data_IF_176332020099
#
_entry.id   IF_176332020099
#
_cell.length_a   1.000
_cell.length_b   1.000
_cell.length_c   1.000
_cell.angle_alpha   90.00
_cell.angle_beta   90.00
_cell.angle_gamma   90.00
#
_symmetry.space_group_name_H-M   'P 1'
#
loop_
_entity.id
_entity.type
_entity.pdbx_description
1 polymer ?
#
# COMPACT_ATOMS: atom_id res chain seq x y z
N UNK A 1 76.06 28.63 -21.43
CA UNK A 1 75.87 28.03 -20.25
C UNK A 1 75.07 28.34 -19.83
N UNK A 2 73.59 27.06 -19.85
CA UNK A 2 72.72 26.92 -19.36
C UNK A 2 72.35 25.82 -17.84
N UNK A 3 72.23 26.75 -16.96
CA UNK A 3 71.87 25.92 -15.68
C UNK A 3 70.86 26.05 -15.20
N UNK A 4 70.33 24.58 -15.50
CA UNK A 4 68.87 23.65 -15.34
C UNK A 4 68.58 24.08 -13.63
N UNK A 5 67.65 25.06 -13.36
CA UNK A 5 67.14 25.17 -12.38
C UNK A 5 66.55 23.84 -11.35
N UNK A 6 66.68 22.99 -10.82
CA UNK A 6 65.87 21.87 -10.58
C UNK A 6 65.07 22.18 -9.12
N UNK A 7 63.75 22.31 -9.74
CA UNK A 7 63.10 22.53 -8.67
C UNK A 7 62.68 21.18 -7.48
N UNK A 8 63.58 21.29 -6.17
CA UNK A 8 63.45 20.57 -5.10
C UNK A 8 62.30 20.59 -4.65
N UNK A 9 61.24 19.95 -5.07
CA UNK A 9 59.60 19.92 -4.02
C UNK A 9 60.07 19.32 -2.41
N UNK A 10 59.78 20.48 -1.65
CA UNK A 10 60.18 20.29 -0.51
C UNK A 10 59.28 19.92 0.17
N UNK A 11 59.36 18.40 1.10
CA UNK A 11 58.31 17.66 1.82
C UNK A 11 57.45 18.18 2.81
N UNK A 12 57.80 19.83 2.84
CA UNK A 12 56.67 20.35 4.13
C UNK A 12 55.72 21.18 3.53
N UNK A 13 55.59 21.25 2.13
CA UNK A 13 54.42 21.98 0.97
C UNK A 13 53.52 20.80 0.45
N UNK A 14 53.83 19.52 0.72
CA UNK A 14 52.88 18.76 0.07
C UNK A 14 51.76 18.37 1.62
N UNK A 15 51.86 18.50 2.49
CA UNK A 15 50.70 18.55 3.38
C UNK A 15 49.69 19.22 3.36
N UNK A 16 49.87 20.59 3.17
CA UNK A 16 48.46 21.33 2.47
C UNK A 16 48.14 20.83 1.47
N UNK A 17 48.83 21.29 0.47
CA UNK A 17 47.99 19.98 -0.63
C UNK A 17 47.25 19.11 -0.49
N UNK A 18 47.57 18.15 0.06
CA UNK A 18 47.12 16.67 0.13
C UNK A 18 45.78 17.09 1.54
N UNK A 19 45.71 17.88 1.85
CA UNK A 19 44.95 18.02 2.90
C UNK A 19 43.45 18.94 1.80
N UNK A 20 43.75 19.56 1.49
CA UNK A 20 42.84 20.35 0.32
C UNK A 20 42.39 19.84 -0.31
N UNK A 21 42.99 19.23 -1.24
CA UNK A 21 42.28 18.10 -1.70
C UNK A 21 41.64 16.84 -1.72
N UNK A 22 42.07 16.27 -0.38
CA UNK A 22 41.10 15.48 0.29
C UNK A 22 39.62 15.93 0.68
N UNK A 23 40.00 17.50 1.41
CA UNK A 23 38.42 17.91 2.09
C UNK A 23 37.76 18.32 0.76
N UNK A 24 38.58 18.66 -0.51
CA UNK A 24 37.71 19.06 -1.66
C UNK A 24 36.76 17.80 -2.04
N UNK A 25 37.82 16.45 -1.78
CA UNK A 25 36.86 15.25 -2.54
C UNK A 25 36.38 15.20 -1.75
N UNK A 26 36.10 15.21 0.03
CA UNK A 26 35.05 14.65 0.50
C UNK A 26 33.76 15.86 -0.07
N UNK A 27 33.83 16.99 -0.08
CA UNK A 27 32.60 17.76 -0.44
C UNK A 27 32.26 17.60 -1.97
N UNK A 28 32.94 17.45 -2.42
CA UNK A 28 32.44 17.28 -4.13
C UNK A 28 31.87 15.59 -4.10
N UNK A 29 32.26 14.64 -3.35
CA UNK A 29 31.92 13.28 -2.95
C UNK A 29 30.36 13.14 -2.70
N UNK A 30 30.73 14.12 -1.61
CA UNK A 30 29.51 14.32 -0.96
C UNK A 30 28.12 14.82 -1.32
N UNK A 31 28.15 15.83 -2.39
CA UNK A 31 27.10 16.17 -3.35
C UNK A 31 26.80 15.07 -4.04
N UNK A 32 27.51 14.48 -4.61
CA UNK A 32 27.14 13.34 -5.96
C UNK A 32 26.39 12.62 -5.16
N UNK A 33 26.63 11.92 -4.09
CA UNK A 33 26.33 10.91 -3.37
C UNK A 33 24.73 11.49 -2.91
N UNK A 34 24.21 12.92 -2.58
CA UNK A 34 23.05 13.10 -2.27
C UNK A 34 22.11 13.11 -2.96
N UNK A 35 22.79 12.92 -4.51
CA UNK A 35 21.82 13.18 -5.53
C UNK A 35 21.07 11.39 -6.05
N UNK A 36 22.68 10.64 -5.78
CA UNK A 36 22.21 9.41 -5.84
C UNK A 36 21.20 8.52 -5.06
N UNK A 37 21.59 9.05 -4.07
CA UNK A 37 20.60 8.88 -2.80
C UNK A 37 18.92 9.30 -3.22
N UNK A 38 18.70 10.50 -3.81
CA UNK A 38 17.41 11.04 -4.09
C UNK A 38 17.14 10.67 -5.12
N UNK A 39 17.26 10.05 -6.03
CA UNK A 39 17.30 9.28 -7.33
C UNK A 39 16.17 7.68 -6.67
N UNK A 40 17.00 7.20 -5.75
CA UNK A 40 16.77 6.18 -5.45
C UNK A 40 15.52 5.99 -4.49
N UNK A 41 15.39 7.08 -4.09
CA UNK A 41 13.91 7.37 -3.06
C UNK A 41 12.82 7.35 -3.94
N UNK A 42 12.56 8.14 -5.33
CA UNK A 42 11.79 8.34 -6.00
C UNK A 42 10.80 7.00 -6.88
N UNK A 43 11.80 5.85 -6.88
CA UNK A 43 11.26 4.12 -7.03
C UNK A 43 10.63 3.76 -6.22
N UNK A 44 10.80 4.10 -4.71
CA UNK A 44 9.64 3.47 -3.57
C UNK A 44 8.60 4.54 -3.30
N UNK A 45 8.68 5.62 -3.54
CA UNK A 45 7.78 6.67 -3.64
C UNK A 45 6.77 6.38 -4.97
N UNK A 46 7.09 5.70 -5.62
CA UNK A 46 6.36 5.66 -7.08
C UNK A 46 5.14 4.03 -6.92
N UNK A 47 6.07 3.28 -6.02
CA UNK A 47 5.43 1.92 -5.61
C UNK A 47 4.23 2.07 -4.40
N UNK A 48 4.63 3.14 -3.79
CA UNK A 48 3.86 3.17 -2.40
C UNK A 48 2.03 4.03 -3.27
N UNK A 49 2.68 4.79 -4.12
CA UNK A 49 1.71 5.49 -4.93
C UNK A 49 0.85 5.43 -5.41
N UNK A 50 1.46 3.74 -6.48
CA UNK A 50 0.94 2.96 -6.76
C UNK A 50 -0.33 1.98 -6.68
N UNK A 51 0.41 2.24 -5.13
CA UNK A 51 -0.36 0.66 -4.22
C UNK A 51 -1.41 1.31 -3.46
N UNK A 52 -1.61 2.81 -3.22
CA UNK A 52 -2.37 3.56 -2.59
C UNK A 52 -3.32 3.56 -3.44
N UNK A 53 -3.21 3.98 -4.90
CA UNK A 53 -4.20 3.99 -5.90
C UNK A 53 -4.76 2.84 -5.95
N UNK A 54 -4.22 1.45 -6.48
CA UNK A 54 -4.81 0.22 -6.69
C UNK A 54 -5.94 0.14 -5.20
N UNK A 55 -5.70 0.49 -4.12
CA UNK A 55 -6.41 0.49 -2.92
C UNK A 55 -7.50 0.66 -2.77
N UNK A 56 -7.46 2.48 -2.97
CA UNK A 56 -8.59 3.62 -3.36
C UNK A 56 -9.32 2.66 -4.91
N UNK A 57 -8.70 2.08 -5.34
CA UNK A 57 -9.79 1.67 -6.86
C UNK A 57 -10.59 0.61 -6.21
N UNK A 58 -9.83 -0.46 -5.53
CA UNK A 58 -10.06 -1.43 -5.00
C UNK A 58 -11.64 -1.05 -3.75
N UNK A 59 -11.34 -0.30 -3.16
CA UNK A 59 -12.36 0.14 -1.92
C UNK A 59 -13.65 0.45 -2.71
N UNK A 60 -13.13 1.65 -3.90
CA UNK A 60 -14.29 2.40 -3.96
C UNK A 60 -15.34 1.04 -5.14
N UNK A 61 -14.33 -0.20 -5.41
CA UNK A 61 -15.26 -1.07 -6.26
C UNK A 61 -15.77 -1.77 -5.19
N UNK A 62 -15.49 -2.06 -4.55
CA UNK A 62 -16.09 -2.56 -2.99
C UNK A 62 -17.24 -1.96 -2.49
N UNK A 63 -17.10 -0.40 -2.48
CA UNK A 63 -18.33 0.26 -1.76
C UNK A 63 -19.54 -0.31 -2.77
N UNK A 64 -18.77 0.20 -4.03
CA UNK A 64 -19.91 0.20 -5.41
C UNK A 64 -20.68 -1.77 -5.30
N UNK A 65 -20.27 -2.58 -5.05
CA UNK A 65 -21.01 -3.68 -5.37
C UNK A 65 -21.45 -4.35 -4.02
N UNK A 66 -21.10 -3.52 -2.81
CA UNK A 66 -21.80 -3.27 -1.65
C UNK A 66 -23.54 -2.20 -1.62
N UNK A 67 -23.31 -1.75 -2.09
CA UNK A 67 -24.57 -0.57 -2.26
C UNK A 67 -25.21 -1.44 -3.21
N UNK A 68 -24.85 -1.98 -4.61
CA UNK A 68 -25.68 -3.05 -5.45
C UNK A 68 -26.02 -4.41 -4.69
N UNK A 69 -25.47 -4.85 -4.10
CA UNK A 69 -25.76 -5.95 -3.30
C UNK A 69 -27.09 -5.54 -2.29
N UNK A 70 -27.12 -3.90 -1.51
CA UNK A 70 -27.97 -3.81 -0.74
C UNK A 70 -29.48 -3.30 -1.64
N UNK A 71 -29.00 -3.03 -2.65
CA UNK A 71 -30.10 -2.75 -3.97
C UNK A 71 -31.07 -4.06 -4.40
N UNK A 72 -30.23 -4.91 -4.32
CA UNK A 72 -30.75 -6.26 -4.50
C UNK A 72 -31.36 -6.84 -4.02
N UNK A 73 -30.88 -6.95 -2.19
CA UNK A 73 -31.40 -7.74 -1.26
C UNK A 73 -32.49 -6.86 -0.85
N UNK A 74 -32.74 -5.45 -0.94
CA UNK A 74 -34.01 -4.77 -1.00
C UNK A 74 -35.41 -5.55 -1.53
N UNK A 75 -36.31 -5.70 -0.37
CA UNK A 75 -37.24 -6.57 -0.23
C UNK A 75 -38.04 -6.10 -1.51
N UNK A 76 -37.90 -4.40 -2.10
CA UNK A 76 -39.13 -4.36 -2.95
C UNK A 76 -38.48 -4.81 -4.37
N UNK A 77 -37.01 -5.15 -4.48
CA UNK A 77 -36.56 -5.47 -6.08
C UNK A 77 -36.32 -6.91 -5.92
N UNK A 78 -36.66 -7.79 -4.72
CA UNK A 78 -37.15 -9.46 -4.72
C UNK A 78 -38.85 -9.49 -4.98
N UNK A 79 -39.48 -8.89 -4.55
CA UNK A 79 -40.85 -8.77 -4.39
C UNK A 79 -41.32 -8.27 -6.21
N UNK A 80 -40.78 -7.25 -6.79
CA UNK A 80 -40.46 -6.68 -8.64
C UNK A 80 -40.01 -7.95 -8.93
N UNK A 81 -38.99 -8.77 -8.89
CA UNK A 81 -38.46 -9.95 -9.96
C UNK A 81 -39.29 -11.28 -9.60
N UNK A 82 -40.17 -11.36 -8.11
CA UNK A 82 -41.13 -12.46 -8.11
C UNK A 82 -42.52 -12.29 -9.09
N UNK A 83 -42.71 -10.81 -9.62
CA UNK A 83 -43.57 -10.83 -9.90
C UNK A 83 -44.00 -10.71 -11.35
N UNK A 84 -42.52 -10.19 -12.01
CA UNK A 84 -41.90 -10.38 -13.13
C UNK A 84 -41.80 -11.65 -13.70
N UNK A 85 -41.29 -12.67 -12.76
CA UNK A 85 -41.16 -14.01 -13.27
C UNK A 85 -42.41 -14.83 -12.90
N UNK A 86 -43.68 -14.10 -12.29
CA UNK A 86 -45.01 -14.94 -11.77
C UNK A 86 -44.43 -16.36 -11.25
N UNK A 87 -43.47 -16.26 -9.99
CA UNK A 87 -42.99 -17.06 -9.14
C UNK A 87 -44.50 -17.35 -8.39
N UNK A 88 -45.41 -16.13 -8.20
CA UNK A 88 -46.49 -16.86 -7.28
C UNK A 88 -45.97 -16.75 -5.63
N UNK A 89 -45.39 -16.41 -5.51
CA UNK A 89 -44.94 -15.77 -3.98
C UNK A 89 -45.40 -14.57 -3.51
N UNK A 90 -46.80 -14.58 -3.05
CA UNK A 90 -47.39 -13.92 -2.43
C UNK A 90 -46.71 -13.75 -1.02
N UNK A 91 -47.65 -12.14 -0.43
CA UNK A 91 -46.74 -11.78 0.67
C UNK A 91 -47.42 -12.87 1.53
N UNK A 92 -46.96 -13.27 3.09
CA UNK A 92 -47.65 -14.06 3.98
C UNK A 92 -48.73 -13.55 4.68
N UNK A 93 -50.13 -13.61 4.53
CA UNK A 93 -51.17 -13.41 4.76
C UNK A 93 -50.86 -12.86 6.17
N UNK A 94 -52.14 -11.90 6.82
CA UNK A 94 -52.43 -11.91 8.27
C UNK A 94 -52.51 -12.93 9.53
N UNK A 95 -53.12 -14.01 8.86
CA UNK A 95 -53.23 -15.21 9.75
C UNK A 95 -51.97 -16.49 9.65
N UNK A 96 -50.67 -16.15 8.67
CA UNK A 96 -49.52 -17.47 8.64
C UNK A 96 -48.52 -16.87 9.42
N UNK A 97 -48.17 -17.54 9.93
CA UNK A 97 -46.52 -17.82 11.23
C UNK A 97 -45.10 -17.79 9.94
N UNK A 98 -44.70 -16.96 10.08
CA UNK A 98 -43.33 -16.84 9.55
C UNK A 98 -42.42 -17.19 10.06
N UNK A 99 -41.86 -18.87 9.96
CA UNK A 99 -40.24 -19.15 10.96
C UNK A 99 -39.43 -18.11 10.14
N UNK A 100 -38.55 -17.75 10.69
CA UNK A 100 -37.38 -17.31 9.77
C UNK A 100 -36.50 -18.13 10.45
N UNK A 101 -36.00 -19.31 9.87
CA UNK A 101 -34.69 -20.19 10.38
C UNK A 101 -33.45 -18.92 10.33
N UNK A 102 -32.60 -18.94 11.30
CA UNK A 102 -31.45 -18.67 11.23
C UNK A 102 -30.47 -19.56 10.09
N UNK A 103 -29.82 -18.94 8.67
CA UNK A 103 -28.69 -19.58 7.84
C UNK A 103 -27.77 -20.09 8.64
N UNK A 104 -27.74 -21.28 8.29
CA UNK A 104 -26.48 -22.40 9.24
C UNK A 104 -24.78 -21.16 8.64
N UNK A 105 -24.49 -20.65 9.65
CA UNK A 105 -23.79 -19.94 9.59
C UNK A 105 -22.42 -21.09 8.77
N UNK A 106 -21.79 -19.88 7.68
CA UNK A 106 -20.61 -20.76 7.03
C UNK A 106 -19.88 -22.09 8.16
N UNK A 107 -20.28 -22.95 7.65
CA UNK A 107 -19.23 -24.19 7.76
C UNK A 107 -17.81 -23.44 8.14
N UNK A 108 -17.44 -23.35 9.28
CA UNK A 108 -15.94 -22.89 9.61
C UNK A 108 -14.99 -23.97 8.77
N UNK A 109 -15.00 -23.99 7.20
CA UNK A 109 -13.87 -24.55 6.24
C UNK A 109 -12.61 -23.84 7.33
N UNK A 110 -12.07 -24.55 7.85
CA UNK A 110 -10.82 -24.78 8.77
C UNK A 110 -9.63 -24.46 7.41
N UNK A 111 -9.48 -23.27 6.95
CA UNK A 111 -8.43 -23.00 6.20
C UNK A 111 -7.56 -22.86 7.14
N UNK A 112 -6.71 -23.98 7.35
CA UNK A 112 -5.71 -24.07 8.01
C UNK A 112 -4.38 -23.30 6.86
N UNK A 113 -4.55 -22.07 7.75
CA UNK A 113 -4.16 -20.88 7.54
C UNK A 113 -2.22 -21.28 7.74
N UNK A 114 -1.63 -21.58 6.90
CA UNK A 114 0.04 -21.81 7.06
C UNK A 114 0.32 -20.45 7.80
N UNK A 115 0.98 -20.49 9.19
CA UNK A 115 1.33 -19.91 10.05
C UNK A 115 2.13 -18.65 10.04
N UNK A 116 1.71 -17.54 10.01
CA UNK A 116 2.31 -15.91 9.10
C UNK A 116 1.62 -14.83 9.18
N UNK A 117 1.23 -14.87 9.75
CA UNK A 117 0.79 -13.38 10.02
C UNK A 117 0.30 -12.80 11.49
N UNK A 118 1.14 -12.01 12.37
CA UNK A 118 0.95 -11.73 13.19
C UNK A 118 0.71 -10.49 12.97
N UNK A 119 -0.81 -10.05 13.19
CA UNK A 119 -1.05 -9.13 13.06
C UNK A 119 -1.20 -8.68 14.62
N UNK A 120 -0.47 -7.68 15.57
CA UNK A 120 -0.71 -7.03 17.09
C UNK A 120 -1.70 -6.06 16.88
N UNK A 121 -2.92 -6.69 17.80
CA UNK A 121 -3.96 -5.65 17.91
C UNK A 121 -3.45 -4.91 18.90
N UNK A 122 -3.01 -3.81 18.91
CA UNK A 122 -2.51 -2.94 19.82
C UNK A 122 -3.95 -2.94 20.40
N UNK A 123 -4.31 -3.37 22.03
CA UNK A 123 -5.45 -3.28 22.55
C UNK A 123 -5.19 -1.89 23.14
N UNK A 124 -6.10 -1.18 23.07
CA UNK A 124 -6.43 0.45 24.25
C UNK A 124 -8.20 0.04 24.82
N UNK A 125 -7.49 -0.25 25.90
CA UNK A 125 -8.57 -0.13 27.03
C UNK A 125 -8.22 1.60 27.91
N UNK A 126 -9.70 2.05 27.96
CA UNK A 126 -9.26 3.50 28.64
C UNK A 126 -8.39 3.51 29.92
#
# INVERSE_FOLDING_TARGET
MAARSRHRLSGVALSPILKTLFVGGILLGGVLQLVYLKNKSMTLGREIARLEQQLAAIRQDNERLRKQILVLQTPAVIESRVRELKLGLLPPGPWQEVYVLSEPGPEEIEVTQPHGFVGQTATIVP
#
